data_IF_595183738259
#
_entry.id   IF_595183738259
#
_cell.length_a   1.000
_cell.length_b   1.000
_cell.length_c   1.000
_cell.angle_alpha   90.00
_cell.angle_beta   90.00
_cell.angle_gamma   90.00
#
_symmetry.space_group_name_H-M   'P 1'
#
loop_
_entity.id
_entity.type
_entity.pdbx_description
1 polymer ?
#
# COMPACT_ATOMS: atom_id res chain seq x y z
N UNK A 1 -5.62 -6.94 18.41
CA UNK A 1 -5.20 -6.28 19.27
C UNK A 1 -5.47 -6.53 20.57
N UNK A 2 -6.82 -6.18 20.67
CA UNK A 2 -8.54 -6.25 22.38
C UNK A 2 -7.85 -7.00 22.84
N UNK A 3 -7.93 -8.81 22.38
CA UNK A 3 -7.49 -10.08 22.86
C UNK A 3 -6.29 -10.05 23.39
N UNK A 4 -5.66 -9.75 22.68
CA UNK A 4 -4.52 -9.39 23.36
C UNK A 4 -3.85 -8.72 24.75
N UNK A 5 -4.87 -7.70 24.99
CA UNK A 5 -4.35 -7.10 25.74
C UNK A 5 -5.01 -7.75 26.99
N UNK A 6 -6.45 -8.00 26.76
CA UNK A 6 -7.29 -8.76 27.59
C UNK A 6 -6.45 -9.80 28.25
N UNK A 7 -6.10 -10.34 27.46
CA UNK A 7 -4.86 -11.88 28.05
C UNK A 7 -3.74 -11.20 28.75
N UNK A 8 -3.07 -10.31 28.24
CA UNK A 8 -1.73 -9.59 29.57
C UNK A 8 -2.53 -9.10 30.64
N UNK A 9 -3.69 -8.84 30.73
CA UNK A 9 -4.18 -8.31 31.87
C UNK A 9 -4.41 -9.30 32.69
N UNK A 10 -4.89 -10.84 32.44
CA UNK A 10 -4.60 -11.93 32.86
C UNK A 10 -3.92 -12.58 33.11
N UNK A 11 -2.71 -12.34 32.98
CA UNK A 11 -1.59 -12.32 33.23
C UNK A 11 -1.18 -13.69 32.40
N UNK A 12 -1.49 -13.89 31.32
CA UNK A 12 -1.19 -14.96 30.42
C UNK A 12 -0.44 -14.63 28.65
N UNK A 13 -0.23 -15.92 28.13
CA UNK A 13 0.61 -14.98 26.99
C UNK A 13 0.24 -15.99 26.41
N UNK A 14 -0.76 -15.24 24.85
CA UNK A 14 -1.39 -16.29 23.63
C UNK A 14 0.01 -16.01 22.81
N UNK A 15 1.02 -16.74 22.84
CA UNK A 15 2.54 -16.72 22.26
C UNK A 15 2.26 -16.92 20.76
N UNK A 16 0.89 -17.49 20.60
CA UNK A 16 0.77 -17.83 18.70
C UNK A 16 0.08 -16.47 18.26
N UNK A 17 -0.96 -16.47 18.43
CA UNK A 17 -1.57 -15.07 18.73
C UNK A 17 -0.66 -13.75 18.30
N UNK A 18 0.61 -13.46 19.25
CA UNK A 18 1.55 -12.35 19.12
C UNK A 18 2.10 -12.11 18.00
N UNK A 19 2.79 -13.33 17.89
CA UNK A 19 3.22 -14.15 16.52
C UNK A 19 2.52 -14.13 15.21
N UNK A 20 1.50 -13.91 15.22
CA UNK A 20 0.53 -14.20 13.94
C UNK A 20 0.11 -12.13 13.66
N UNK A 21 -0.02 -11.37 14.72
CA UNK A 21 -0.13 -10.14 15.03
C UNK A 21 1.38 -9.28 14.74
N UNK A 22 2.20 -9.93 14.85
CA UNK A 22 3.69 -9.16 14.71
C UNK A 22 4.02 -9.66 13.40
N UNK A 23 3.77 -11.11 12.61
CA UNK A 23 4.09 -11.04 11.06
C UNK A 23 3.37 -10.11 10.26
N UNK A 24 2.18 -10.25 10.89
CA UNK A 24 0.85 -9.23 10.11
C UNK A 24 1.75 -7.65 9.99
N UNK A 25 2.05 -7.34 11.65
CA UNK A 25 2.32 -5.22 11.24
C UNK A 25 3.70 -5.29 10.41
N UNK A 26 4.78 -6.53 10.56
CA UNK A 26 6.02 -6.64 9.52
C UNK A 26 5.40 -6.37 7.79
N UNK A 27 4.78 -6.73 7.54
CA UNK A 27 4.15 -7.61 6.18
C UNK A 27 4.24 -6.29 5.52
N UNK A 28 3.41 -4.94 5.60
CA UNK A 28 3.24 -3.62 5.22
C UNK A 28 4.88 -3.29 4.29
N UNK A 29 5.98 -3.36 5.27
CA UNK A 29 6.91 -3.20 5.24
C UNK A 29 7.61 -3.81 4.22
N UNK A 30 7.51 -4.92 3.65
CA UNK A 30 7.85 -6.01 2.82
C UNK A 30 7.72 -5.47 1.45
N UNK A 31 6.82 -4.48 1.10
CA UNK A 31 6.73 -3.96 0.02
C UNK A 31 7.48 -3.09 -0.38
N UNK A 32 8.04 -1.85 0.56
CA UNK A 32 9.31 -1.16 0.52
C UNK A 32 10.52 -1.89 0.11
N UNK A 33 10.95 -2.71 0.56
CA UNK A 33 11.61 -3.99 0.54
C UNK A 33 12.00 -4.40 -0.71
N UNK A 34 10.72 -4.67 -1.15
CA UNK A 34 11.06 -5.39 -3.05
C UNK A 34 10.88 -4.13 -4.12
N UNK A 35 10.12 -2.37 -3.60
CA UNK A 35 10.52 -1.54 -4.15
C UNK A 35 11.89 -1.04 -4.24
N UNK A 36 12.87 -1.41 -3.42
CA UNK A 36 14.16 -1.32 -3.03
C UNK A 36 15.16 -2.02 -4.41
N UNK A 37 14.64 -3.17 -4.30
CA UNK A 37 15.34 -4.12 -5.14
C UNK A 37 15.91 -3.76 -6.88
N UNK A 38 14.75 -2.58 -6.78
CA UNK A 38 14.70 -2.06 -8.65
C UNK A 38 14.69 -0.51 -8.24
N UNK A 39 14.68 0.73 -7.20
CA UNK A 39 14.54 1.57 -6.93
C UNK A 39 16.08 1.72 -5.36
N UNK A 40 17.29 2.14 -5.76
CA UNK A 40 18.46 2.06 -5.18
C UNK A 40 17.84 3.13 -3.54
N UNK A 41 17.60 4.54 -4.29
CA UNK A 41 17.26 5.72 -3.67
C UNK A 41 15.47 6.57 -3.92
N UNK A 42 14.83 6.39 -2.87
CA UNK A 42 13.58 6.93 -3.07
C UNK A 42 13.49 8.69 -3.42
N UNK A 43 14.36 9.06 -2.70
CA UNK A 43 14.13 10.47 -2.54
C UNK A 43 13.92 11.27 -3.99
N UNK A 44 12.99 12.35 -4.19
CA UNK A 44 12.68 12.70 -5.50
C UNK A 44 11.76 11.53 -6.33
N UNK A 45 11.97 10.41 -6.18
CA UNK A 45 11.23 9.42 -7.07
C UNK A 45 9.74 9.39 -6.86
N UNK A 46 8.93 9.84 -7.81
CA UNK A 46 7.43 9.64 -7.90
C UNK A 46 7.12 7.90 -7.96
N UNK A 47 6.22 7.73 -6.96
CA UNK A 47 5.89 6.22 -6.78
C UNK A 47 4.10 6.97 -6.62
N UNK A 48 3.12 5.63 -7.17
CA UNK A 48 2.21 5.90 -7.74
C UNK A 48 0.92 4.66 -6.74
N UNK A 49 0.48 5.21 -5.69
CA UNK A 49 0.05 4.60 -4.44
C UNK A 49 -1.88 4.39 -4.97
N UNK A 50 -2.11 3.44 -5.27
CA UNK A 50 -3.23 2.74 -5.11
C UNK A 50 -3.86 1.95 -4.33
N UNK A 51 -4.89 2.25 -4.20
CA UNK A 51 -5.70 1.72 -2.94
C UNK A 51 -5.56 2.65 -1.46
N UNK A 52 -5.88 3.04 -1.17
CA UNK A 52 -6.04 3.69 0.62
C UNK A 52 -6.82 2.98 1.54
N UNK A 53 -7.79 2.88 1.24
CA UNK A 53 -8.72 1.90 2.18
C UNK A 53 -8.46 0.74 2.58
N UNK A 54 -8.91 0.45 4.12
CA UNK A 54 -8.60 -0.81 4.40
C UNK A 54 -8.56 -2.48 3.67
N UNK A 55 -10.15 -2.22 3.04
CA UNK A 55 -10.07 -3.16 2.23
C UNK A 55 -11.42 -2.59 0.56
N UNK A 56 -11.39 -2.77 -0.44
CA UNK A 56 -12.55 -2.43 -1.24
C UNK A 56 -14.26 -2.03 -0.69
N UNK A 57 -14.69 -1.12 -1.20
CA UNK A 57 -15.96 -0.83 -0.83
C UNK A 57 -16.31 0.10 0.02
N UNK A 58 -15.57 0.60 0.51
CA UNK A 58 -15.55 1.59 2.05
C UNK A 58 -14.87 2.76 1.74
N UNK A 59 -14.33 3.60 2.88
CA UNK A 59 -13.61 5.11 3.07
C UNK A 59 -12.84 4.44 4.24
N UNK A 60 -12.98 4.16 5.33
CA UNK A 60 -11.80 3.54 6.45
C UNK A 60 -10.85 3.17 5.96
N UNK A 61 -10.37 3.89 6.57
CA UNK A 61 -8.44 3.93 6.78
C UNK A 61 -7.74 3.27 8.36
N UNK A 62 -8.92 3.23 9.35
CA UNK A 62 -8.16 2.81 10.30
C UNK A 62 -7.22 1.73 10.90
N UNK A 63 -7.01 0.90 10.04
CA UNK A 63 -6.96 -0.87 9.82
C UNK A 63 -5.76 -0.41 8.66
N UNK A 64 -5.86 0.41 7.72
CA UNK A 64 -5.53 0.69 6.54
C UNK A 64 -3.82 0.12 6.49
N UNK A 65 -3.19 -0.86 5.68
CA UNK A 65 -2.24 -0.69 5.20
C UNK A 65 -1.60 -0.44 4.63
N UNK A 66 -2.40 0.94 3.65
CA UNK A 66 -1.47 2.29 3.24
C UNK A 66 -0.65 3.35 4.15
N UNK A 67 -1.06 3.00 5.07
CA UNK A 67 -0.86 4.00 5.96
C UNK A 67 0.69 4.28 6.42
N UNK A 68 1.19 2.81 6.92
CA UNK A 68 2.77 3.07 7.30
C UNK A 68 3.28 2.70 5.83
N UNK A 69 2.85 2.13 4.73
CA UNK A 69 3.16 2.10 3.39
C UNK A 69 3.86 3.66 3.04
N UNK A 70 3.05 4.29 2.77
CA UNK A 70 2.78 5.67 2.62
C UNK A 70 3.62 6.56 3.63
N UNK A 71 3.38 6.58 4.71
CA UNK A 71 4.67 7.27 5.65
C UNK A 71 6.11 7.11 5.71
N UNK A 72 6.23 5.84 5.61
CA UNK A 72 7.69 5.25 5.21
C UNK A 72 8.30 5.39 3.83
N UNK A 73 7.39 5.89 3.10
CA UNK A 73 7.84 6.28 1.27
C UNK A 73 8.29 8.11 1.47
N UNK A 74 7.45 8.16 2.92
CA UNK A 74 7.33 9.95 2.55
C UNK A 74 8.69 10.67 3.47
N UNK A 75 9.15 9.90 4.36
CA UNK A 75 9.96 9.41 5.40
C UNK A 75 11.45 9.33 4.68
N UNK A 76 10.98 8.76 3.60
CA UNK A 76 12.27 8.15 2.72
C UNK A 76 12.29 9.57 1.70
N UNK A 77 11.78 10.24 1.62
CA UNK A 77 11.82 11.39 0.44
C UNK A 77 11.40 11.44 -0.94
N UNK A 78 10.51 10.22 -1.31
CA UNK A 78 9.57 9.93 -2.31
C UNK A 78 8.43 10.83 -2.65
N UNK A 79 8.05 11.47 -3.78
CA UNK A 79 6.86 11.83 -4.17
C UNK A 79 5.69 10.97 -4.23
N UNK A 80 4.52 11.09 -3.38
CA UNK A 80 3.74 10.30 -3.23
C UNK A 80 2.82 10.87 -3.97
N UNK A 81 2.06 9.56 -5.31
CA UNK A 81 0.84 10.26 -6.07
C UNK A 81 -0.34 9.04 -5.37
N UNK A 82 -0.78 9.79 -4.63
CA UNK A 82 -2.06 8.68 -4.43
C UNK A 82 -3.81 8.80 -4.58
N UNK A 83 -4.13 7.69 -5.05
CA UNK A 83 -5.42 7.63 -5.32
C UNK A 83 -6.38 6.08 -4.40
N UNK A 84 -7.45 6.84 -4.33
CA UNK A 84 -8.29 5.08 -3.90
C UNK A 84 -10.00 6.31 -4.61
N UNK A 85 -11.01 5.21 -4.73
CA UNK A 85 -12.19 5.61 -4.67
C UNK A 85 -12.79 6.60 -4.52
N UNK A 86 -12.58 6.14 -2.71
CA UNK A 86 -13.81 6.12 -1.35
C UNK A 86 -13.06 6.57 -0.45
N UNK A 87 -11.95 6.30 -0.07
CA UNK A 87 -11.09 7.18 1.19
C UNK A 87 -10.03 8.17 1.20
N UNK A 88 -10.04 8.92 0.11
CA UNK A 88 -9.71 10.15 -0.22
C UNK A 88 -9.09 11.19 0.69
N UNK A 89 -11.04 11.11 0.89
CA UNK A 89 -10.76 12.46 1.60
C UNK A 89 -10.22 12.02 3.64
N UNK A 90 -10.90 10.78 4.10
CA UNK A 90 -10.18 10.04 5.05
C UNK A 90 -8.75 10.38 5.15
N UNK A 91 -8.28 9.99 3.93
CA UNK A 91 -6.52 10.11 3.81
C UNK A 91 -6.06 11.29 4.09
N UNK A 92 -6.61 12.36 3.28
CA UNK A 92 -6.01 13.49 3.30
C UNK A 92 -6.32 14.28 4.80
N UNK A 93 -7.49 13.68 5.39
CA UNK A 93 -6.75 14.45 6.84
C UNK A 93 -5.65 14.00 7.31
N UNK A 94 -5.44 12.17 7.41
CA UNK A 94 -3.86 12.06 8.35
C UNK A 94 -2.83 12.16 7.39
N UNK A 95 -3.17 12.78 6.14
CA UNK A 95 -1.85 12.85 5.44
C UNK A 95 -2.33 14.01 4.04
N UNK A 96 -2.26 15.58 4.56
CA UNK A 96 -2.59 16.78 3.93
C UNK A 96 -1.89 16.88 2.72
N UNK A 97 -0.28 16.92 2.86
CA UNK A 97 0.32 17.26 1.74
C UNK A 97 0.65 16.64 0.91
N UNK A 98 0.43 15.03 0.91
CA UNK A 98 0.02 14.40 -0.19
C UNK A 98 -0.59 14.54 -1.72
N UNK A 99 0.02 14.90 -2.91
CA UNK A 99 -0.33 14.60 -3.97
C UNK A 99 -1.70 13.47 -4.24
N UNK A 100 -2.92 13.99 -4.36
CA UNK A 100 -4.04 13.13 -4.28
C UNK A 100 -4.31 13.33 -5.92
N UNK A 101 -4.48 12.28 -7.06
CA UNK A 101 -4.62 11.87 -8.13
C UNK A 101 -6.02 12.13 -8.62
N UNK A 102 -6.74 12.03 -9.40
CA UNK A 102 -8.42 12.53 -9.95
C UNK A 102 -8.36 11.69 -10.20
N UNK A 103 -7.83 10.24 -10.67
CA UNK A 103 -8.24 9.11 -10.90
C UNK A 103 -6.75 7.75 -10.76
N UNK A 104 -6.64 6.73 -11.17
CA UNK A 104 -5.74 5.60 -11.03
C UNK A 104 -5.09 5.92 -12.43
N UNK A 105 -5.76 6.14 -13.26
CA UNK A 105 -5.04 6.32 -14.50
C UNK A 105 -3.91 7.66 -14.33
N UNK A 106 -4.60 8.88 -14.05
CA UNK A 106 -3.79 9.81 -13.80
C UNK A 106 -2.68 9.72 -12.98
N UNK A 107 -2.76 8.81 -11.78
CA UNK A 107 -1.32 8.27 -10.83
C UNK A 107 -0.50 7.52 -11.84
N UNK A 108 -1.04 6.22 -13.02
CA UNK A 108 0.17 6.28 -14.04
C UNK A 108 0.54 6.97 -15.18
N UNK A 109 -0.27 7.90 -15.33
CA UNK A 109 0.53 9.02 -16.51
C UNK A 109 1.62 9.45 -15.85
N UNK A 110 2.16 9.69 -14.51
CA UNK A 110 2.31 10.28 -13.80
C UNK A 110 4.03 9.72 -13.01
N UNK A 111 3.86 8.20 -13.39
CA UNK A 111 5.11 7.79 -12.38
C UNK A 111 4.90 6.33 -13.33
N UNK A 112 6.58 5.89 -13.00
CA UNK A 112 6.96 4.79 -13.42
C UNK A 112 6.34 3.42 -12.45
N UNK A 113 6.47 3.63 -10.82
CA UNK A 113 6.33 2.79 -10.39
C UNK A 113 4.93 3.31 -9.30
N UNK A 114 4.42 1.63 -9.15
CA UNK A 114 3.07 1.93 -8.96
C UNK A 114 2.98 0.52 -7.88
N UNK A 115 2.36 1.00 -6.81
CA UNK A 115 2.09 0.33 -5.46
C UNK A 115 0.18 -0.04 -5.51
N UNK A 116 0.21 -1.22 -5.03
CA UNK A 116 -1.25 -1.49 -5.17
C UNK A 116 -1.48 -2.15 -3.64
N UNK A 117 -2.41 -1.52 -3.18
CA UNK A 117 -2.67 -1.49 -1.65
C UNK A 117 -3.94 -1.84 -1.56
N UNK A 118 -4.48 -1.72 -2.10
CA UNK A 118 -6.48 -2.37 -2.03
C UNK A 118 -6.79 -2.90 -3.63
N UNK A 119 -7.19 -3.55 -3.28
CA UNK A 119 -7.65 -4.68 -5.01
C UNK A 119 -9.44 -3.74 -5.53
N UNK A 120 -9.54 -2.63 -6.17
CA UNK A 120 -10.35 -1.78 -6.37
C UNK A 120 -10.56 -2.93 -7.53
N UNK A 121 -11.67 -2.98 -8.12
CA UNK A 121 -11.84 -3.85 -9.30
C UNK A 121 -11.72 -2.57 -10.50
N UNK A 122 -12.06 -1.19 -10.42
CA UNK A 122 -11.47 0.07 -11.45
C UNK A 122 -10.06 -0.47 -11.57
N UNK A 123 -9.07 -0.95 -10.70
CA UNK A 123 -7.72 -1.24 -11.00
C UNK A 123 -7.49 -2.25 -12.19
N UNK A 124 -8.31 -3.09 -12.16
CA UNK A 124 -8.50 -4.41 -12.85
C UNK A 124 -8.66 -4.12 -14.73
N UNK A 125 -9.00 -2.51 -14.89
CA UNK A 125 -9.20 -2.67 -15.94
C UNK A 125 -8.04 -1.26 -16.64
N UNK A 126 -7.33 -1.00 -16.12
CA UNK A 126 -5.79 -0.12 -16.25
C UNK A 126 -4.40 -0.84 -16.91
N UNK A 127 -4.26 -0.10 -17.65
CA UNK A 127 -2.65 -0.53 -19.05
C UNK A 127 -1.35 0.02 -17.54
N UNK A 128 -1.17 -1.12 -16.90
CA UNK A 128 0.45 -1.34 -16.91
C UNK A 128 1.27 -1.31 -17.49
N UNK A 129 1.00 -1.58 -18.81
CA UNK A 129 2.64 -1.38 -19.50
C UNK A 129 3.47 -0.37 -19.43
N UNK A 130 5.02 -0.69 -19.11
CA UNK A 130 6.12 0.13 -18.94
C UNK A 130 6.61 0.42 -17.14
N UNK A 131 5.89 0.07 -16.80
CA UNK A 131 5.58 0.09 -15.27
C UNK A 131 6.29 -1.33 -14.29
N UNK A 132 6.37 -0.57 -13.50
CA UNK A 132 7.42 -1.33 -11.96
C UNK A 132 6.29 -1.31 -10.82
N UNK A 133 5.62 -2.66 -11.09
CA UNK A 133 4.36 -3.09 -10.05
C UNK A 133 4.94 -3.74 -9.04
N UNK A 134 4.38 -2.96 -8.03
CA UNK A 134 4.97 -4.09 -6.39
C UNK A 134 3.58 -4.06 -6.11
N UNK A 135 2.70 -5.40 -5.96
CA UNK A 135 1.55 -5.57 -5.54
C UNK A 135 1.42 -6.39 -4.26
N UNK A 136 0.72 -5.62 -3.03
CA UNK A 136 0.02 -6.29 -2.09
C UNK A 136 -1.08 -7.28 -2.26
N UNK A 137 -1.97 -7.60 -3.20
CA UNK A 137 -3.23 -7.57 -3.55
C UNK A 137 -3.22 -8.54 -4.37
N UNK A 138 -2.50 -9.22 -5.56
CA UNK A 138 -2.88 -9.87 -6.12
C UNK A 138 -3.55 -9.86 -7.76
N UNK A 139 -3.24 -8.73 -7.91
CA UNK A 139 -3.99 -8.11 -9.12
C UNK A 139 -2.88 -8.82 -10.25
N UNK A 140 -4.27 -9.60 -10.95
CA UNK A 140 -3.40 -10.61 -12.22
C UNK A 140 -3.48 -9.79 -13.78
N UNK A 141 -4.50 -8.90 -13.36
CA UNK A 141 -4.20 -7.64 -14.81
C UNK A 141 -3.03 -6.89 -14.91
N UNK A 142 -2.11 -6.81 -13.67
CA UNK A 142 -1.40 -5.86 -13.77
C UNK A 142 0.33 -6.67 -13.88
N UNK A 143 -0.06 -8.13 -13.04
CA UNK A 143 0.82 -9.06 -13.72
C UNK A 143 1.34 -9.06 -15.34
N UNK A 144 0.18 -9.27 -16.14
CA UNK A 144 0.32 -9.53 -17.84
C UNK A 144 0.53 -8.14 -18.31
N UNK A 145 0.84 -7.07 -18.00
CA UNK A 145 1.04 -5.59 -18.80
C UNK A 145 2.32 -5.27 -18.60
N UNK A 146 2.36 -5.47 -16.92
CA UNK A 146 3.70 -4.63 -16.16
C UNK A 146 4.82 -4.88 -16.55
N UNK A 147 6.05 -4.22 -17.01
CA UNK A 147 6.83 -4.16 -17.31
C UNK A 147 8.08 -5.25 -16.80
N UNK A 148 7.72 -5.03 -14.63
CA UNK A 148 8.22 -5.72 -13.58
C UNK A 148 7.21 -5.96 -12.98
N UNK A 149 6.80 -6.72 -12.55
CA UNK A 149 5.67 -7.15 -11.40
C UNK A 149 6.24 -7.89 -10.36
N UNK A 150 5.98 -7.44 -9.14
CA UNK A 150 6.91 -8.06 -7.80
C UNK A 150 5.65 -8.66 -6.88
N UNK A 151 5.29 -9.48 -6.38
CA UNK A 151 3.95 -10.08 -5.43
C UNK A 151 4.92 -10.18 -4.37
N UNK A 152 4.24 -9.29 -3.02
CA UNK A 152 4.43 -9.11 -1.48
C UNK A 152 4.91 -10.83 -0.74
N UNK A 153 3.70 -11.94 -1.51
CA UNK A 153 3.33 -12.84 -0.58
C UNK A 153 3.34 -14.18 -1.40
N UNK A 154 3.92 -14.16 -2.35
CA UNK A 154 4.30 -15.09 -3.46
C UNK A 154 5.10 -15.34 -4.40
#
# INVERSE_FOLDING_TARGET
>A
KALLRWVEEMGDDLKIVRSAVEVNEKQPLRIIDLLKKHVKDLKGIKVGVLGLAFKPGTDDIRESRSIPVVKKLIDEGAEVLAYDPQAMDNFRRLFPNLRYCKSAEDVLGKCEIILILTNWDEFRGLDYSGKIVIDGRRLIEAKKTAKIYEGVCW
#
